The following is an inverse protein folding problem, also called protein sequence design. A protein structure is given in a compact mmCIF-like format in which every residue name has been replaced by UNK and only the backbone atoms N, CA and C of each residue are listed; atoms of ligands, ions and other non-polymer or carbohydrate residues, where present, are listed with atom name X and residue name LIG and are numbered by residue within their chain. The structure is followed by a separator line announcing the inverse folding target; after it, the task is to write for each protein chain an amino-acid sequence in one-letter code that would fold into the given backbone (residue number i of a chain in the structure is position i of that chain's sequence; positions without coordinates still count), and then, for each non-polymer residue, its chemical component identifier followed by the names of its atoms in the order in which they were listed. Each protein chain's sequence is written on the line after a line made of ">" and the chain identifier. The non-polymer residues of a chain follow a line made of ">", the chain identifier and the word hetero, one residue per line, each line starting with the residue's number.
data_IF_179108360588
#
_entry.id   IF_179108360588
#
_cell.length_a   1.000
_cell.length_b   1.000
_cell.length_c   1.000
_cell.angle_alpha   90.00
_cell.angle_beta   90.00
_cell.angle_gamma   90.00
#
_symmetry.space_group_name_H-M   'P 1'
#
loop_
_entity.id
_entity.type
_entity.pdbx_description
1 polymer ?
#
# COMPACT_ATOMS: atom_id res chain seq x y z
N UNK A 1 13.63 -10.22 -3.52
CA UNK A 1 13.53 -9.79 -2.57
C UNK A 1 12.56 -10.37 -1.55
N UNK A 2 12.59 -10.16 -0.08
CA UNK A 2 11.64 -10.35 0.44
C UNK A 2 11.59 -9.60 1.90
N UNK A 3 10.56 -9.33 2.02
CA UNK A 3 10.17 -8.51 3.50
C UNK A 3 9.44 -9.36 4.78
N UNK A 4 10.11 -9.79 5.38
CA UNK A 4 10.09 -11.57 6.19
C UNK A 4 9.72 -12.58 5.36
N UNK A 5 8.59 -13.01 5.32
CA UNK A 5 8.42 -14.03 4.67
C UNK A 5 7.62 -13.91 3.21
N UNK A 6 7.28 -12.39 3.25
CA UNK A 6 6.55 -11.82 1.66
C UNK A 6 7.20 -11.62 0.98
N UNK A 7 7.22 -12.53 -0.58
CA UNK A 7 7.69 -11.86 -1.52
C UNK A 7 7.33 -9.96 -2.34
N UNK A 8 8.52 -9.12 -2.29
CA UNK A 8 8.41 -7.46 -2.75
C UNK A 8 7.95 -8.09 -4.30
N UNK A 9 6.93 -7.35 -4.81
CA UNK A 9 6.83 -7.47 -6.15
C UNK A 9 7.33 -6.58 -6.92
N UNK A 10 7.48 -5.19 -6.36
CA UNK A 10 8.05 -3.96 -7.25
C UNK A 10 7.72 -3.01 -5.86
N UNK A 11 8.86 -2.24 -6.37
CA UNK A 11 9.30 -0.98 -5.29
C UNK A 11 9.16 0.13 -6.54
N UNK A 12 7.82 1.53 -5.74
CA UNK A 12 7.84 2.88 -6.58
C UNK A 12 8.54 3.87 -5.33
N UNK A 13 8.38 5.05 -5.54
CA UNK A 13 8.51 6.38 -5.03
C UNK A 13 7.66 6.30 -3.94
N UNK A 14 6.72 5.97 -3.85
CA UNK A 14 5.46 5.78 -2.92
C UNK A 14 5.35 5.07 -2.08
N UNK A 15 5.42 3.53 -2.69
CA UNK A 15 4.94 2.68 -1.70
C UNK A 15 5.85 0.72 -2.31
N UNK A 16 5.81 0.18 -1.50
CA UNK A 16 6.37 -1.01 -1.61
C UNK A 16 5.47 -2.27 -1.75
N UNK A 17 5.11 -2.97 -2.70
CA UNK A 17 4.24 -4.14 -3.34
C UNK A 17 4.30 -4.99 -3.44
N UNK A 18 4.06 -5.69 -2.02
CA UNK A 18 4.11 -7.04 -1.47
C UNK A 18 3.11 -8.27 -1.97
N UNK A 19 3.94 -9.27 -2.65
CA UNK A 19 2.96 -10.61 -2.21
C UNK A 19 2.26 -11.24 -1.38
N UNK A 20 1.27 -11.03 -0.66
CA UNK A 20 0.02 -11.91 0.13
C UNK A 20 -0.36 -13.22 -0.71
N UNK A 21 0.16 -14.02 -0.77
CA UNK A 21 -0.08 -15.19 -1.07
C UNK A 21 -1.30 -15.72 -0.35
N UNK A 22 -2.53 -16.41 -1.51
CA UNK A 22 -3.19 -17.06 -0.01
C UNK A 22 -3.14 -18.08 0.80
N UNK A 23 -3.61 -18.19 1.83
CA UNK A 23 -3.27 -19.28 2.07
C UNK A 23 -3.92 -19.59 4.05
N UNK A 24 -4.29 -20.99 3.93
CA UNK A 24 -5.77 -20.58 4.96
C UNK A 24 -4.73 -21.51 6.00
N UNK A 25 -5.22 -20.72 7.02
CA UNK A 25 -4.98 -21.14 8.76
C UNK A 25 -3.70 -20.10 8.72
N UNK A 26 -3.47 -19.53 8.20
CA UNK A 26 -2.07 -18.56 8.31
C UNK A 26 -2.51 -17.39 9.61
N UNK A 27 -2.16 -17.42 10.72
CA UNK A 27 -2.57 -16.55 11.63
C UNK A 27 -2.55 -15.46 11.42
N UNK A 28 -3.88 -14.23 12.19
CA UNK A 28 -3.68 -12.82 11.34
C UNK A 28 -2.27 -12.14 12.14
N UNK A 29 -1.95 -12.51 12.68
CA UNK A 29 -0.84 -11.89 13.72
C UNK A 29 0.66 -11.65 13.14
N UNK A 30 0.59 -12.34 12.05
CA UNK A 30 0.93 -12.25 11.27
C UNK A 30 1.69 -11.17 10.37
N UNK A 31 0.42 -10.95 9.74
CA UNK A 31 0.49 -9.29 9.23
C UNK A 31 1.20 -8.12 10.13
N UNK A 32 1.55 -8.28 11.87
CA UNK A 32 2.48 -7.64 12.71
C UNK A 32 3.97 -7.78 11.84
N UNK A 33 4.67 -8.29 10.88
CA UNK A 33 5.62 -8.47 10.13
C UNK A 33 5.53 -7.30 8.90
N UNK A 34 4.62 -6.69 8.72
CA UNK A 34 4.27 -5.83 8.10
C UNK A 34 4.50 -4.14 8.37
N UNK A 35 4.56 -4.08 9.55
CA UNK A 35 3.95 -2.88 10.55
C UNK A 35 5.49 -2.52 11.18
N UNK A 36 6.68 -1.77 10.81
CA UNK A 36 7.99 -1.39 10.82
C UNK A 36 7.62 0.06 11.20
N UNK A 37 9.01 0.22 11.92
CA UNK A 37 9.54 1.48 12.21
C UNK A 37 9.42 2.52 11.12
N UNK A 38 9.39 2.29 9.22
CA UNK A 38 9.90 2.99 8.33
C UNK A 38 8.57 2.61 7.29
N UNK A 39 7.76 1.37 7.70
CA UNK A 39 6.97 1.08 6.63
C UNK A 39 5.64 0.41 7.48
N UNK A 40 4.57 0.51 6.40
CA UNK A 40 3.06 0.18 7.56
C UNK A 40 2.22 -0.02 6.23
N UNK A 41 1.17 -0.99 6.06
CA UNK A 41 -0.04 -1.07 4.79
C UNK A 41 -0.45 -0.07 5.57
N UNK A 42 -0.61 0.43 3.69
CA UNK A 42 -1.61 1.93 3.46
C UNK A 42 -2.99 1.67 3.45
N UNK A 43 -3.63 2.63 3.91
CA UNK A 43 -5.45 2.59 3.87
C UNK A 43 -5.68 2.45 2.75
N UNK A 44 -5.20 1.92 1.24
CA UNK A 44 -5.62 1.55 0.43
C UNK A 44 -5.53 0.24 0.20
N UNK A 45 -5.84 -0.41 1.34
CA UNK A 45 -5.80 -2.09 1.07
C UNK A 45 -6.51 -2.60 1.85
N UNK A 46 -7.76 -3.60 1.74
CA UNK A 46 -7.74 -4.61 2.31
C UNK A 46 -7.54 -5.71 2.45
N UNK A 47 -7.66 -5.95 3.52
CA UNK A 47 -7.58 -7.76 4.37
C UNK A 47 -8.33 -8.25 4.33
N UNK A 48 -8.63 -9.75 3.67
CA UNK A 48 -8.83 -10.46 3.54
C UNK A 48 -8.99 -11.73 4.96
N UNK A 49 -9.93 -11.72 5.51
CA UNK A 49 -10.12 -13.03 6.86
C UNK A 49 -10.61 -13.70 7.28
N UNK A 50 -10.31 -14.85 7.42
CA UNK A 50 -11.46 -15.96 7.71
C UNK A 50 -11.61 -16.09 9.59
N UNK A 51 -12.08 -17.22 9.90
CA UNK A 51 -13.15 -17.64 10.89
C UNK A 51 -12.98 -16.43 11.89
N UNK A 52 -14.11 -15.49 11.82
CA UNK A 52 -14.30 -14.43 12.47
C UNK A 52 -15.77 -15.25 13.17
N UNK A 53 -15.47 -14.52 14.39
CA UNK A 53 -17.38 -15.07 15.49
C UNK A 53 -18.27 -14.14 14.82
N UNK A 54 -18.42 -13.15 14.01
CA UNK A 54 -19.35 -11.74 13.14
C UNK A 54 -19.03 -11.52 12.03
N UNK A 55 -19.66 -12.10 10.74
CA UNK A 55 -19.46 -11.95 9.84
C UNK A 55 -18.96 -10.08 9.29
N UNK A 56 -17.85 -9.98 8.58
CA UNK A 56 -17.45 -8.51 8.45
C UNK A 56 -18.10 -7.94 7.51
N UNK A 57 -18.71 -6.71 7.46
CA UNK A 57 -19.18 -5.91 6.57
C UNK A 57 -18.17 -5.92 5.07
N UNK A 58 -19.05 -6.07 3.69
CA UNK A 58 -18.10 -5.94 2.49
C UNK A 58 -17.19 -4.87 2.26
N UNK A 59 -15.97 -4.86 1.66
CA UNK A 59 -14.74 -4.58 1.92
C UNK A 59 -15.22 -2.94 0.96
N UNK A 60 -15.34 -2.09 1.84
CA UNK A 60 -15.35 -0.14 1.18
C UNK A 60 -14.36 0.17 1.19
N UNK A 61 -13.54 -0.41 0.25
CA UNK A 61 -11.85 0.40 -0.61
C UNK A 61 -12.35 2.38 -0.52
N UNK A 62 -11.53 2.94 -0.67
CA UNK A 62 -11.93 3.87 -0.41
C UNK A 62 -12.31 4.61 -1.88
N UNK A 63 -12.19 4.11 -2.84
CA UNK A 63 -12.57 4.43 -4.49
C UNK A 63 -13.23 3.19 -5.19
N UNK A 64 -13.64 2.07 -4.49
CA UNK A 64 -14.45 0.68 -5.13
C UNK A 64 -14.76 0.19 -4.23
N UNK A 65 -16.26 -0.25 -4.68
CA UNK A 65 -17.20 -1.07 -3.78
C UNK A 65 -16.30 -2.62 -4.54
N UNK A 66 -15.62 -3.07 -3.57
CA UNK A 66 -15.08 -4.63 -4.48
C UNK A 66 -16.31 -5.46 -4.17
N UNK A 67 -17.21 -6.01 -4.82
CA UNK A 67 -18.16 -7.01 -4.68
C UNK A 67 -17.23 -8.55 -4.33
N UNK A 68 -16.57 -8.88 -3.63
CA UNK A 68 -16.05 -10.05 -3.16
C UNK A 68 -16.40 -11.28 -3.27
N UNK A 69 -16.19 -11.57 -4.66
CA UNK A 69 -16.48 -12.98 -5.43
C UNK A 69 -15.55 -13.76 -5.90
N UNK A 70 -14.51 -13.77 -4.65
CA UNK A 70 -13.58 -14.29 -4.39
C UNK A 70 -13.17 -15.92 -4.57
N UNK A 71 -14.22 -16.52 -5.89
CA UNK A 71 -14.70 -18.01 -6.31
C UNK A 71 -12.83 -19.24 -6.48
N UNK A 72 -11.94 -17.96 -6.78
CA UNK A 72 -10.74 -19.20 -6.80
C UNK A 72 -9.92 -18.68 -5.47
N UNK A 73 -10.33 -18.14 -4.32
CA UNK A 73 -9.43 -17.91 -3.17
C UNK A 73 -9.80 -19.66 -1.85
N UNK A 74 -10.44 -20.53 -2.59
CA UNK A 74 -10.62 -21.29 -1.98
C UNK A 74 -10.07 -22.22 -0.64
N UNK A 75 -10.56 -22.46 0.67
CA UNK A 75 -9.85 -23.39 1.72
C UNK A 75 -10.60 -24.77 1.52
N UNK A 76 -11.42 -24.75 0.25
CA UNK A 76 -12.24 -26.32 0.40
C UNK A 76 -13.31 -26.23 1.70
N UNK A 77 -13.81 -25.45 2.20
CA UNK A 77 -14.73 -25.49 2.98
C UNK A 77 -15.93 -24.78 3.14
N UNK A 78 -16.96 -25.52 2.99
CA UNK A 78 -18.11 -24.55 2.63
C UNK A 78 -18.61 -23.46 3.73
N UNK A 79 -18.04 -23.31 4.62
CA UNK A 79 -18.48 -22.46 5.68
C UNK A 79 -17.53 -21.49 5.84
N UNK A 80 -16.54 -21.39 4.70
CA UNK A 80 -15.85 -19.91 5.22
C UNK A 80 -16.03 -18.65 4.41
N UNK A 81 -16.70 -18.06 5.38
CA UNK A 81 -17.16 -16.60 4.71
C UNK A 81 -15.76 -15.58 4.87
N UNK A 82 -15.32 -15.75 3.32
CA UNK A 82 -14.10 -14.47 3.61
C UNK A 82 -14.66 -13.26 4.10
N UNK A 83 -14.15 -12.60 5.41
CA UNK A 83 -14.22 -11.34 5.82
C UNK A 83 -13.43 -10.36 5.19
N UNK A 84 -13.76 -9.40 5.28
CA UNK A 84 -12.81 -8.15 4.70
C UNK A 84 -12.75 -7.04 5.59
N UNK A 85 -11.75 -6.63 6.38
CA UNK A 85 -11.15 -5.38 7.14
C UNK A 85 -10.42 -4.07 5.80
N UNK A 86 -10.93 -2.80 5.93
CA UNK A 86 -10.70 -1.61 5.41
C UNK A 86 -10.63 -0.88 6.37
N UNK A 87 -9.45 -0.05 6.05
CA UNK A 87 -9.44 1.44 7.34
C UNK A 87 -10.29 1.83 7.41
N UNK A 88 -11.37 2.21 9.18
CA UNK A 88 -12.46 2.62 8.51
C UNK A 88 -12.30 4.52 8.36
N UNK A 89 -11.26 4.47 8.95
CA UNK A 89 -11.02 6.63 8.80
C UNK A 89 -10.51 6.54 7.21
N UNK A 90 -11.15 7.19 6.81
CA UNK A 90 -10.36 8.00 5.02
C UNK A 90 -9.24 8.92 5.29
N UNK A 91 -9.08 9.22 6.05
CA UNK A 91 -8.04 10.45 6.72
C UNK A 91 -6.71 9.72 7.03
N UNK A 92 -6.67 8.39 7.65
CA UNK A 92 -5.61 7.51 7.63
C UNK A 92 -4.80 7.26 6.24
N UNK A 93 -3.56 7.36 6.47
CA UNK A 93 -2.70 6.74 5.62
C UNK A 93 -2.50 5.62 5.25
N UNK A 94 -2.33 5.59 6.65
CA UNK A 94 -2.44 3.99 7.05
C UNK A 94 -3.54 2.88 7.54
N UNK A 95 -2.77 1.53 7.91
CA UNK A 95 -4.08 0.50 8.40
C UNK A 95 -3.92 0.82 10.13
N UNK A 96 -4.50 1.21 11.07
CA UNK A 96 -4.40 0.62 12.12
C UNK A 96 -4.23 -0.64 12.52
N UNK A 97 -3.19 -1.29 13.25
CA UNK A 97 -2.79 -2.95 13.62
C UNK A 97 -3.94 -3.25 14.84
N UNK A 98 -4.09 -2.11 15.54
CA UNK A 98 -5.23 -2.86 16.89
C UNK A 98 -6.15 -2.80 16.37
N UNK A 99 -6.70 -1.95 15.26
CA UNK A 99 -8.15 -1.51 14.76
C UNK A 99 -8.12 -3.32 14.15
N UNK A 100 -7.07 -3.22 13.27
CA UNK A 100 -7.62 -5.20 12.15
C UNK A 100 -6.90 -5.79 13.72
N UNK A 101 -6.52 -6.04 14.66
CA UNK A 101 -6.37 -6.81 15.77
C UNK A 101 -7.50 -7.22 16.42
N UNK A 102 -7.93 -6.25 16.33
CA UNK A 102 -9.65 -6.13 16.99
C UNK A 102 -10.69 -6.68 16.54
N UNK A 103 -10.60 -6.89 15.21
CA UNK A 103 -11.41 -7.52 14.26
C UNK A 103 -11.95 -9.21 15.26
N UNK A 104 -12.77 -9.71 15.73
CA UNK A 104 -12.94 -11.31 16.35
C UNK A 104 -12.49 -12.55 15.07
N UNK A 105 -11.59 -12.14 14.23
CA UNK A 105 -10.87 -13.17 13.17
C UNK A 105 -10.13 -13.34 13.44
N UNK A 106 -9.68 -15.10 13.50
CA UNK A 106 -8.43 -15.45 13.74
C UNK A 106 -7.85 -15.72 12.40
N UNK A 107 -8.22 -15.94 11.43
CA UNK A 107 -7.11 -16.20 10.11
C UNK A 107 -6.68 -14.73 9.07
N UNK A 108 -5.41 -14.63 8.68
CA UNK A 108 -4.98 -14.00 7.70
C UNK A 108 -5.53 -14.90 6.26
N UNK A 109 -6.35 -14.90 5.47
CA UNK A 109 -6.35 -15.46 4.39
C UNK A 109 -4.84 -14.60 2.98
N UNK A 110 -5.64 -13.21 2.67
CA UNK A 110 -4.44 -12.40 1.47
C UNK A 110 -4.87 -11.03 1.64
N UNK A 111 -4.60 -10.61 0.79
CA UNK A 111 -4.62 -9.00 0.92
C UNK A 111 -5.06 -8.32 -0.50
N UNK A 112 -5.97 -7.31 -0.99
CA UNK A 112 -6.46 -6.45 -1.94
C UNK A 112 -5.30 -5.10 -1.65
N UNK A 113 -4.89 -4.19 -2.90
CA UNK A 113 -4.45 -3.20 -2.81
C UNK A 113 -5.10 -2.69 -4.16
N UNK A 114 -5.35 -1.40 -3.76
CA UNK A 114 -5.94 -0.43 -5.02
C UNK A 114 -4.87 0.68 -5.38
N UNK A 115 -4.63 0.43 -6.76
CA UNK A 115 -3.76 1.46 -7.10
C UNK A 115 -4.46 2.18 -8.04
N UNK A 116 -4.29 3.42 -7.32
CA UNK A 116 -4.83 4.55 -8.90
C UNK A 116 -3.49 5.09 -10.19
N UNK A 117 -3.94 4.20 -11.38
CA UNK A 117 -3.29 4.61 -11.88
C UNK A 117 -4.01 5.80 -13.38
N UNK A 118 -3.05 6.46 -13.15
CA UNK A 118 -3.74 7.95 -13.70
C UNK A 118 -3.19 9.52 -13.10
N UNK A 119 -3.07 10.32 -14.19
CA UNK A 119 -2.79 11.55 -13.50
C UNK A 119 -4.06 12.02 -13.38
N UNK A 120 -4.19 13.37 -12.05
CA UNK A 120 -5.25 13.75 -11.70
C UNK A 120 -6.89 13.97 -12.89
N UNK A 121 -6.86 14.32 -14.15
CA UNK A 121 -7.77 13.88 -14.55
C UNK A 121 -8.44 13.13 -15.39
N UNK A 122 -7.68 11.23 -14.92
CA UNK A 122 -8.28 10.41 -15.87
C UNK A 122 -7.92 9.56 -14.88
N UNK A 123 -8.69 9.11 -13.36
CA UNK A 123 -8.08 8.07 -12.51
C UNK A 123 -8.45 6.71 -12.49
N UNK A 124 -7.75 6.23 -13.69
CA UNK A 124 -8.47 4.63 -13.26
C UNK A 124 -7.98 3.88 -12.52
N UNK A 125 -8.76 2.93 -12.01
CA UNK A 125 -8.39 2.21 -10.69
C UNK A 125 -8.25 0.75 -10.98
N UNK A 126 -6.62 0.17 -10.41
CA UNK A 126 -6.67 -0.67 -10.78
C UNK A 126 -7.11 -1.59 -9.17
N UNK A 127 -7.56 -3.25 -8.98
CA UNK A 127 -7.23 -3.43 -8.02
C UNK A 127 -6.47 -5.11 -8.18
N UNK A 128 -5.18 -4.72 -7.40
CA UNK A 128 -4.26 -6.12 -7.13
C UNK A 128 -4.86 -6.98 -6.08
N UNK A 129 -5.10 -8.08 -6.25
CA UNK A 129 -5.25 -9.82 -5.81
C UNK A 129 -4.18 -9.79 -5.49
N UNK A 130 -4.29 -10.51 -3.63
CA UNK A 130 -2.82 -11.32 -3.00
C UNK A 130 -1.73 -9.98 -3.35
N UNK A 131 -1.78 -8.76 -2.92
CA UNK A 131 -1.17 -7.81 -2.78
C UNK A 131 -1.58 -7.16 -2.07
N UNK A 132 -0.81 -6.04 -1.18
CA UNK A 132 -0.56 -5.16 0.54
C UNK A 132 0.45 -4.48 -0.30
N UNK A 133 0.09 -2.79 -0.44
CA UNK A 133 0.63 -1.52 -0.94
C UNK A 133 0.94 -1.11 0.78
N UNK A 134 2.84 -1.27 0.99
CA UNK A 134 3.04 -0.79 2.00
C UNK A 134 3.43 0.54 1.63
N UNK A 135 3.44 1.55 2.74
CA UNK A 135 4.15 3.17 2.52
C UNK A 135 4.88 2.96 3.67
N UNK A 136 5.86 3.81 3.27
CA UNK A 136 7.16 3.94 3.47
C UNK A 136 7.45 5.49 3.88
N UNK A 137 8.51 5.75 5.18
CA UNK A 137 9.02 7.02 5.54
C UNK A 137 10.27 6.76 5.86
N UNK A 138 11.12 8.13 6.32
CA UNK A 138 12.05 8.04 6.90
C UNK A 138 11.72 9.31 8.39
N UNK A 139 12.19 8.50 9.58
CA UNK A 139 12.19 9.92 10.92
C UNK A 139 12.56 10.90 10.63
N UNK A 140 11.75 11.80 10.97
CA UNK A 140 11.92 13.26 10.90
C UNK A 140 10.72 13.93 10.72
N UNK A 141 11.16 15.50 9.90
CA UNK A 141 10.00 15.91 9.58
C UNK A 141 10.55 17.53 8.44
N UNK A 142 9.37 17.86 7.18
CA UNK A 142 9.19 18.41 6.32
C UNK A 142 9.96 20.58 6.95
N UNK A 143 10.48 20.40 7.96
CA UNK A 143 10.75 21.57 8.11
C UNK A 143 12.64 21.82 7.65
N UNK A 144 13.45 20.78 7.63
CA UNK A 144 14.49 20.21 6.64
C UNK A 144 14.33 20.81 5.56
N UNK A 145 15.67 21.35 4.86
CA UNK A 145 16.16 20.94 3.38
C UNK A 145 16.46 19.67 3.19
N UNK A 146 16.14 18.28 3.74
CA UNK A 146 15.91 17.06 3.24
C UNK A 146 15.68 16.61 2.02
N UNK A 147 14.04 16.91 1.12
CA UNK A 147 13.93 17.09 -0.40
C UNK A 147 14.75 17.87 -1.08
N UNK A 148 14.67 17.13 -2.54
CA UNK A 148 15.04 17.74 -3.57
C UNK A 148 14.34 19.27 -4.28
N UNK A 149 15.07 20.58 -4.58
CA UNK A 149 14.47 21.69 -5.27
C UNK A 149 13.09 21.24 -6.08
N UNK A 150 13.22 20.31 -6.95
CA UNK A 150 11.43 19.75 -7.32
C UNK A 150 10.79 18.55 -7.11
N UNK A 151 10.80 18.98 -5.77
CA UNK A 151 10.08 17.87 -4.90
C UNK A 151 9.44 18.50 -3.75
N UNK A 152 8.35 17.80 -3.57
CA UNK A 152 7.07 18.00 -2.34
C UNK A 152 8.21 16.97 -1.22
N UNK A 153 7.23 17.80 0.09
CA UNK A 153 7.72 16.71 1.09
C UNK A 153 6.32 16.47 1.93
N UNK A 154 6.54 15.07 2.03
CA UNK A 154 5.02 14.85 2.38
C UNK A 154 5.26 14.55 3.79
N UNK A 155 4.59 15.26 4.73
CA UNK A 155 4.51 14.62 6.37
C UNK A 155 3.69 13.29 6.36
N UNK A 156 4.32 12.41 7.48
CA UNK A 156 4.20 11.42 7.92
C UNK A 156 3.92 11.08 9.51
N UNK A 157 2.42 10.81 9.69
CA UNK A 157 2.83 10.22 10.87
C UNK A 157 3.16 8.62 11.53
N UNK A 158 4.09 8.12 12.31
CA UNK A 158 4.03 6.50 11.77
C UNK A 158 2.92 6.20 12.58
N UNK A 159 2.19 4.98 11.89
CA UNK A 159 1.14 4.34 12.88
C UNK A 159 1.48 3.48 13.76
N UNK A 160 2.96 3.34 14.23
CA UNK A 160 3.61 2.44 15.42
C UNK A 160 3.63 3.06 16.18
N UNK A 161 4.19 4.34 16.41
CA UNK A 161 4.63 5.05 17.65
C UNK A 161 4.40 6.39 17.63
N UNK A 162 3.12 6.86 16.47
CA UNK A 162 3.34 8.64 16.42
C UNK A 162 4.43 9.51 16.14
N UNK A 163 5.60 9.07 15.68
CA UNK A 163 6.37 9.88 15.62
C UNK A 163 6.10 10.12 14.05
N UNK A 164 6.71 11.74 14.35
CA UNK A 164 7.11 12.26 12.81
C UNK A 164 7.79 11.87 12.33
N UNK A 165 7.45 11.15 10.44
CA UNK A 165 8.50 10.83 9.48
C UNK A 165 8.19 11.42 8.23
N UNK A 166 8.75 11.66 7.29
CA UNK A 166 8.40 12.46 6.09
C UNK A 166 9.00 11.17 4.62
N UNK A 167 8.55 11.84 3.47
CA UNK A 167 8.90 11.46 2.58
C UNK A 167 8.66 12.59 1.48
N UNK A 168 9.87 12.78 0.71
CA UNK A 168 10.20 13.60 -0.30
C UNK A 168 9.47 12.58 -1.95
N UNK A 169 8.89 13.30 -2.85
CA UNK A 169 8.37 13.20 -4.19
C UNK A 169 8.75 13.84 -4.82
N UNK A 170 8.87 13.22 -5.99
CA UNK A 170 8.93 14.13 -6.93
C UNK A 170 8.00 15.32 -7.87
N UNK A 171 7.74 16.11 -8.11
CA UNK A 171 6.91 17.24 -8.84
C UNK A 171 6.46 16.31 -10.30
N UNK A 172 5.27 16.62 -10.14
CA UNK A 172 4.92 16.15 -12.01
C UNK A 172 5.99 16.55 -12.88
N UNK A 173 6.47 15.44 -13.92
CA UNK A 173 7.70 15.94 -14.89
C UNK A 173 8.90 15.71 -14.17
N UNK A 174 8.98 15.43 -13.32
CA UNK A 174 9.95 14.88 -12.97
C UNK A 174 10.18 13.83 -12.58
N UNK A 175 11.68 12.95 -12.07
CA UNK A 175 11.76 11.33 -11.91
C UNK A 175 12.72 11.51 -11.37
N UNK A 176 13.16 10.56 -10.20
CA UNK A 176 14.15 10.32 -9.02
C UNK A 176 13.76 10.35 -7.69
N UNK A 177 14.27 10.01 -6.72
CA UNK A 177 13.90 9.29 -5.68
C UNK A 177 13.45 10.69 -4.23
N UNK A 178 13.79 12.15 -4.95
CA UNK A 178 13.09 13.03 -4.34
C UNK A 178 14.21 13.59 -2.86
N UNK A 179 15.12 13.18 -2.92
CA UNK A 179 15.84 13.04 -1.43
C UNK A 179 17.57 13.91 -1.82
N UNK A 180 17.68 15.16 -1.47
CA UNK A 180 19.14 15.96 -1.53
C UNK A 180 20.10 15.18 -1.49
N UNK A 181 19.65 14.26 -0.70
CA UNK A 181 21.58 13.08 -0.66
C UNK A 181 21.39 12.11 -1.38
N UNK A 182 20.00 11.65 -2.27
CA UNK A 182 20.05 10.73 -2.97
C UNK A 182 20.14 11.46 -4.77
N UNK A 183 19.40 11.05 -5.17
CA UNK A 183 19.34 11.06 -6.64
C UNK A 183 19.20 12.82 -7.08
N UNK A 184 17.79 13.00 -6.31
CA UNK A 184 16.72 13.82 -6.53
C UNK A 184 16.31 13.89 -7.14
N UNK A 185 15.35 14.71 -7.85
CA UNK A 185 14.57 15.07 -8.54
C UNK A 185 15.20 15.65 -10.14
N UNK A 186 14.76 14.73 -11.31
CA UNK A 186 15.43 15.70 -12.46
C UNK A 186 14.39 15.70 -13.64
N UNK A 187 14.40 16.78 -14.56
CA UNK A 187 13.19 16.59 -15.24
C UNK A 187 13.56 15.03 -16.15
N UNK A 188 11.84 14.78 -16.08
CA UNK A 188 11.46 13.17 -17.19
C UNK A 188 12.10 13.54 -18.65
N UNK A 189 12.99 12.93 -19.26
CA UNK A 189 13.04 12.65 -20.41
C UNK A 189 11.64 12.56 -20.77
N UNK A 190 10.71 13.01 -21.76
CA UNK A 190 9.80 12.49 -22.16
C UNK A 190 10.16 11.54 -23.25
N UNK A 191 9.96 10.10 -23.04
CA UNK A 191 10.53 9.19 -24.00
C UNK A 191 9.82 8.76 -25.34
N UNK A 192 8.22 9.91 -25.08
CA UNK A 192 7.94 10.16 -26.65
C UNK A 192 8.38 10.89 -27.27
N UNK A 193 9.38 11.49 -27.33
CA UNK A 193 10.25 12.66 -28.00
C UNK A 193 11.72 11.67 -28.93
N UNK A 194 11.75 10.87 -28.27
CA UNK A 194 12.96 10.16 -28.64
C UNK A 194 12.77 9.32 -29.72
N UNK A 195 11.60 8.57 -29.39
CA UNK A 195 11.24 7.66 -30.73
C UNK A 195 10.77 8.66 -32.13
N UNK A 196 11.19 10.03 -32.22
CA UNK A 196 10.12 10.90 -33.22
C UNK A 196 11.86 11.30 -34.27
N UNK A 197 13.19 11.21 -33.04
CA UNK A 197 14.19 11.29 -33.61
C UNK A 197 14.71 10.68 -34.16
N UNK A 198 14.67 9.07 -33.82
CA UNK A 198 14.64 7.99 -34.60
C UNK A 198 14.27 7.36 -35.88
N UNK A 199 13.53 8.04 -36.62
CA UNK A 199 12.95 8.07 -37.98
C UNK A 199 12.51 9.52 -38.61
N UNK A 200 14.16 10.13 -38.55
CA UNK A 200 14.50 10.81 -39.46
C UNK A 200 16.08 10.64 -39.72
#
# INVERSE_FOLDING_TARGET
>A
MVIHDFPVQQITSGSILVNIPAECGRPVETLQQLFSPNYAPTSQNAILLQNCTSPLTPCKIPTTTVQTHFEMLDCGSKDNNISCYSEPNNQSLFIDYHNLTGVQCRSLLSAISVVSLGNLNNSAVSVDVQVVQLGWWLEGDCQHRYCSEDSSCITIVSPIDGRPGYRCQCLEGFIGDGYRAGLGCRKGQNIIEQFYDLTQ
#
